data_IF_678358003324
#
_entry.id   IF_678358003324
#
_cell.length_a   1.000
_cell.length_b   1.000
_cell.length_c   1.000
_cell.angle_alpha   90.00
_cell.angle_beta   90.00
_cell.angle_gamma   90.00
#
_symmetry.space_group_name_H-M   'P 1'
#
loop_
_entity.id
_entity.type
_entity.pdbx_description
1 polymer ?
#
# COMPACT_ATOMS: atom_id res chain seq x y z
N UNK A 1 -52.64 35.10 29.16
CA UNK A 1 -51.53 35.61 28.19
C UNK A 1 -50.44 35.69 28.78
N UNK A 2 -49.26 35.29 29.35
CA UNK A 2 -48.32 35.52 30.48
C UNK A 2 -47.24 34.93 29.52
N UNK A 3 -46.17 35.84 29.15
CA UNK A 3 -44.78 36.34 28.54
C UNK A 3 -43.98 36.14 29.85
N UNK A 4 -43.57 34.91 29.47
CA UNK A 4 -42.42 34.54 30.24
C UNK A 4 -41.13 34.84 29.82
N UNK A 5 -40.18 35.75 29.94
CA UNK A 5 -39.27 36.62 29.54
C UNK A 5 -38.09 35.48 30.30
N UNK A 6 -37.75 34.77 28.99
CA UNK A 6 -36.12 34.27 29.84
C UNK A 6 -35.17 34.76 29.87
N UNK A 7 -34.16 35.12 31.01
CA UNK A 7 -33.04 35.46 30.87
C UNK A 7 -31.83 35.07 30.62
N UNK A 8 -31.00 35.16 29.65
CA UNK A 8 -29.99 34.78 29.08
C UNK A 8 -28.56 34.36 30.27
N UNK A 9 -28.22 33.60 31.10
CA UNK A 9 -27.04 33.73 31.59
C UNK A 9 -26.41 33.47 30.92
N UNK A 10 -25.33 34.43 30.74
CA UNK A 10 -23.84 34.25 30.44
C UNK A 10 -22.98 33.45 30.88
N UNK A 11 -22.69 32.66 30.48
CA UNK A 11 -21.30 31.88 31.35
C UNK A 11 -19.88 32.52 30.90
N UNK A 12 -19.36 32.67 32.04
CA UNK A 12 -18.15 33.68 31.47
C UNK A 12 -16.94 31.97 30.99
N UNK A 13 -16.55 31.91 29.58
CA UNK A 13 -15.62 31.37 29.00
C UNK A 13 -14.56 31.18 29.52
N UNK A 14 -13.42 30.64 30.12
CA UNK A 14 -12.48 30.69 30.66
C UNK A 14 -11.26 30.68 29.52
N UNK A 15 -10.61 32.04 29.84
CA UNK A 15 -9.39 32.41 28.57
C UNK A 15 -8.25 31.39 29.03
N UNK A 16 -7.87 30.30 28.38
CA UNK A 16 -6.76 29.44 28.51
C UNK A 16 -5.50 29.97 28.01
N UNK A 17 -5.11 31.04 29.39
CA UNK A 17 -3.85 31.81 28.98
C UNK A 17 -2.57 30.76 28.93
N UNK A 18 -1.99 30.11 27.94
CA UNK A 18 -0.84 29.06 28.04
C UNK A 18 0.29 30.21 28.48
N UNK A 19 0.64 30.32 29.43
CA UNK A 19 2.33 30.82 29.99
C UNK A 19 3.05 29.87 29.15
N UNK A 20 3.76 29.71 28.27
CA UNK A 20 4.60 29.11 27.59
C UNK A 20 6.03 29.74 28.48
N UNK A 21 6.55 28.69 29.59
CA UNK A 21 7.90 28.64 29.79
C UNK A 21 8.92 28.52 28.98
N UNK A 22 9.30 29.68 28.58
CA UNK A 22 10.68 29.45 28.32
C UNK A 22 11.96 28.58 28.90
N UNK A 23 12.51 27.62 27.93
CA UNK A 23 13.35 26.99 28.36
C UNK A 23 14.89 27.93 28.76
N UNK A 24 15.69 27.19 29.63
CA UNK A 24 16.87 27.63 30.12
C UNK A 24 17.92 27.76 28.84
N UNK A 25 18.76 28.96 29.38
CA UNK A 25 19.71 29.50 28.56
C UNK A 25 20.78 28.25 28.45
N UNK A 26 20.83 27.17 27.07
CA UNK A 26 22.18 26.75 26.98
C UNK A 26 23.63 27.67 26.06
N UNK A 27 24.63 27.52 26.42
CA UNK A 27 25.91 27.74 26.12
C UNK A 27 25.72 28.33 25.15
N UNK A 28 26.38 30.08 24.94
CA UNK A 28 26.54 30.65 23.63
C UNK A 28 27.43 30.08 22.85
N UNK A 29 27.35 29.71 21.41
CA UNK A 29 28.07 29.38 20.16
C UNK A 29 28.14 30.84 19.34
N UNK A 30 29.26 31.55 19.78
CA UNK A 30 29.65 32.56 18.98
C UNK A 30 29.12 32.81 17.46
N UNK A 31 28.28 33.98 17.30
CA UNK A 31 28.11 35.12 16.06
C UNK A 31 29.69 35.24 16.32
N UNK A 32 30.64 34.43 15.06
CA UNK A 32 32.20 34.32 14.28
C UNK A 32 32.00 34.56 13.06
N UNK A 33 32.50 35.46 12.11
CA UNK A 33 32.46 35.42 11.23
C UNK A 33 32.05 34.47 9.74
N UNK A 34 31.24 35.47 8.78
CA UNK A 34 31.09 35.63 7.59
C UNK A 34 32.49 35.08 6.68
N UNK A 35 33.23 34.90 7.07
CA UNK A 35 34.91 34.12 5.80
C UNK A 35 34.23 33.87 4.67
N UNK A 36 34.78 34.72 3.93
CA UNK A 36 34.64 34.43 2.19
C UNK A 36 35.15 33.45 2.19
N UNK A 37 34.36 32.23 1.42
CA UNK A 37 35.09 31.27 0.73
C UNK A 37 36.00 31.50 -0.41
N UNK A 38 36.82 32.06 -0.18
CA UNK A 38 37.72 31.50 -1.64
C UNK A 38 37.51 30.76 -2.33
N UNK A 39 37.17 31.34 -3.88
CA UNK A 39 37.54 30.22 -4.57
C UNK A 39 38.95 29.21 -5.02
N UNK A 40 38.17 28.15 -4.83
CA UNK A 40 39.78 27.22 -5.37
C UNK A 40 39.61 26.74 -6.71
N UNK A 41 41.18 26.74 -6.72
CA UNK A 41 42.00 26.13 -7.86
C UNK A 41 41.14 25.25 -8.70
N UNK A 42 41.22 25.42 -10.03
CA UNK A 42 40.58 23.99 -11.08
C UNK A 42 41.56 22.88 -10.62
N UNK A 43 40.23 21.64 -10.67
CA UNK A 43 41.38 20.48 -10.61
C UNK A 43 42.26 19.94 -11.65
N UNK A 44 43.62 19.76 -11.76
CA UNK A 44 44.81 19.65 -12.47
C UNK A 44 44.29 18.50 -13.08
N UNK A 45 44.82 18.31 -14.84
CA UNK A 45 44.76 17.44 -15.57
C UNK A 45 44.94 16.23 -15.38
N UNK A 46 43.84 15.40 -14.96
CA UNK A 46 44.14 13.84 -15.17
C UNK A 46 45.02 13.14 -16.43
N UNK A 47 45.56 13.12 -16.21
CA UNK A 47 47.14 12.48 -16.79
C UNK A 47 46.43 10.91 -17.51
N UNK A 48 45.67 10.90 -18.41
CA UNK A 48 45.51 9.71 -18.73
C UNK A 48 46.35 8.48 -18.64
N UNK A 49 46.30 7.45 -17.74
CA UNK A 49 47.56 6.69 -18.37
C UNK A 49 47.79 5.73 -19.26
N UNK A 50 48.57 5.29 -19.94
CA UNK A 50 48.11 4.80 -21.24
C UNK A 50 48.08 3.23 -21.24
N UNK A 51 48.19 2.93 -19.78
CA UNK A 51 47.73 1.44 -19.48
C UNK A 51 46.44 1.24 -19.26
N UNK A 52 45.59 2.24 -19.21
CA UNK A 52 43.86 1.86 -19.21
C UNK A 52 43.41 1.73 -20.53
N UNK A 53 44.13 2.22 -21.44
CA UNK A 53 43.63 2.46 -22.87
C UNK A 53 44.06 1.10 -23.53
N UNK A 54 45.05 0.57 -23.24
CA UNK A 54 45.75 -0.60 -23.60
C UNK A 54 44.83 -2.27 -23.10
N UNK A 55 44.65 -1.83 -21.75
CA UNK A 55 43.28 -2.80 -21.11
C UNK A 55 41.98 -2.55 -21.74
N UNK A 56 41.95 -1.25 -21.96
CA UNK A 56 40.45 -1.68 -22.61
C UNK A 56 40.29 -1.87 -23.93
N UNK A 57 41.28 -1.45 -24.79
CA UNK A 57 41.06 -2.61 -26.38
C UNK A 57 40.91 -3.70 -26.12
N UNK A 58 41.85 -4.54 -25.30
CA UNK A 58 42.28 -6.17 -25.42
C UNK A 58 40.84 -6.72 -24.88
N UNK A 59 40.23 -5.87 -23.95
CA UNK A 59 38.44 -6.44 -23.51
C UNK A 59 37.77 -6.73 -24.96
N UNK A 60 38.01 -5.28 -25.28
CA UNK A 60 36.90 -5.40 -26.84
C UNK A 60 37.33 -6.62 -27.60
N UNK A 61 38.78 -6.80 -27.76
CA UNK A 61 38.94 -7.81 -28.80
C UNK A 61 38.87 -9.56 -28.16
N UNK A 62 38.69 -9.52 -27.10
CA UNK A 62 38.31 -10.56 -26.37
C UNK A 62 37.04 -11.26 -27.03
N UNK A 63 35.85 -10.01 -26.58
CA UNK A 63 34.79 -9.94 -26.66
C UNK A 63 34.26 -10.19 -28.27
N UNK A 64 34.75 -9.84 -29.37
CA UNK A 64 34.78 -10.12 -30.81
C UNK A 64 34.83 -11.51 -30.71
N UNK A 65 36.11 -11.83 -30.52
CA UNK A 65 36.57 -13.18 -30.29
C UNK A 65 35.25 -14.74 -29.76
N UNK A 66 34.32 -14.00 -28.87
CA UNK A 66 33.66 -14.59 -27.93
C UNK A 66 32.50 -14.96 -28.75
N UNK A 67 32.06 -13.44 -29.26
CA UNK A 67 30.99 -13.43 -30.17
C UNK A 67 31.12 -14.24 -31.37
N UNK A 68 31.80 -14.63 -32.20
CA UNK A 68 32.50 -15.01 -33.24
C UNK A 68 32.30 -16.71 -32.98
N UNK A 69 32.75 -17.01 -31.78
CA UNK A 69 32.68 -18.57 -31.55
C UNK A 69 31.49 -19.11 -31.24
N UNK A 70 30.60 -18.66 -30.48
CA UNK A 70 29.17 -18.39 -29.97
C UNK A 70 28.44 -18.78 -31.58
N UNK A 71 28.16 -17.55 -32.50
CA UNK A 71 27.75 -17.45 -33.86
C UNK A 71 28.25 -18.67 -34.63
N UNK A 72 29.23 -19.35 -34.28
CA UNK A 72 29.63 -20.58 -35.47
C UNK A 72 28.92 -21.83 -34.66
N UNK A 73 28.76 -22.15 -33.21
CA UNK A 73 28.27 -22.87 -33.18
C UNK A 73 25.99 -22.85 -33.27
N UNK A 74 26.06 -22.02 -33.08
CA UNK A 74 24.35 -22.15 -33.29
C UNK A 74 23.96 -21.84 -34.78
N UNK A 75 24.79 -22.30 -35.86
CA UNK A 75 24.59 -22.43 -37.40
C UNK A 75 24.54 -23.98 -37.30
N UNK A 76 25.14 -24.95 -37.11
CA UNK A 76 25.12 -26.12 -36.84
C UNK A 76 23.74 -27.18 -36.70
N UNK A 77 22.67 -26.94 -36.37
CA UNK A 77 21.79 -27.72 -35.71
C UNK A 77 20.45 -27.33 -37.08
N UNK A 78 20.41 -28.28 -38.28
CA UNK A 78 19.00 -27.85 -38.92
C UNK A 78 18.38 -29.54 -38.41
N UNK A 79 17.45 -29.94 -38.77
CA UNK A 79 16.72 -31.05 -38.96
C UNK A 79 15.98 -31.45 -37.33
N UNK A 80 14.31 -31.58 -37.74
CA UNK A 80 13.49 -32.28 -37.18
C UNK A 80 12.10 -31.57 -36.67
N UNK A 81 10.93 -31.99 -38.56
CA UNK A 81 9.68 -31.91 -38.48
C UNK A 81 8.96 -32.40 -37.17
N UNK A 82 8.05 -31.10 -36.85
CA UNK A 82 6.48 -31.27 -36.19
C UNK A 82 5.54 -32.56 -36.05
N UNK A 83 4.94 -32.67 -35.11
CA UNK A 83 4.00 -33.45 -34.54
C UNK A 83 2.88 -32.72 -33.99
N UNK A 84 1.38 -32.70 -34.67
CA UNK A 84 0.41 -32.02 -34.47
C UNK A 84 -0.13 -32.68 -33.30
N UNK A 85 -0.55 -31.58 -32.47
CA UNK A 85 -1.89 -32.22 -31.34
C UNK A 85 -3.00 -31.78 -31.52
N UNK A 86 -4.13 -32.77 -31.38
CA UNK A 86 -5.44 -32.62 -31.51
C UNK A 86 -5.92 -32.35 -30.17
N UNK A 87 -6.98 -30.91 -30.46
CA UNK A 87 -8.05 -31.06 -29.02
C UNK A 87 -8.63 -32.08 -28.38
N UNK A 88 -8.84 -32.53 -27.51
CA UNK A 88 -9.49 -33.21 -26.49
C UNK A 88 -10.33 -32.34 -25.96
N UNK A 89 -12.19 -32.76 -26.36
CA UNK A 89 -13.19 -31.96 -25.59
C UNK A 89 -13.66 -33.04 -24.53
N UNK A 90 -13.48 -32.42 -23.44
CA UNK A 90 -14.15 -32.84 -22.26
C UNK A 90 -15.97 -32.11 -21.66
N UNK A 91 -16.66 -33.17 -21.54
CA UNK A 91 -18.01 -32.63 -21.43
C UNK A 91 -18.11 -32.51 -20.27
N UNK A 92 -19.69 -31.38 -20.31
CA UNK A 92 -20.01 -30.62 -18.83
C UNK A 92 -20.82 -30.83 -18.06
N UNK A 93 -20.88 -31.42 -17.36
CA UNK A 93 -21.80 -31.88 -15.85
C UNK A 93 -22.69 -31.47 -15.47
N UNK A 94 -23.83 -31.03 -15.95
CA UNK A 94 -25.01 -30.27 -15.50
C UNK A 94 -25.38 -30.45 -14.47
N UNK A 95 -25.74 -29.79 -13.64
CA UNK A 95 -26.00 -29.94 -12.08
C UNK A 95 -27.54 -28.90 -12.08
N UNK A 96 -28.35 -30.31 -11.82
CA UNK A 96 -29.53 -29.90 -11.94
C UNK A 96 -30.52 -29.22 -10.50
N UNK A 97 -30.82 -27.62 -10.41
CA UNK A 97 -31.53 -27.16 -9.90
C UNK A 97 -33.36 -27.29 -9.37
N UNK A 98 -33.07 -27.75 -8.82
CA UNK A 98 -34.68 -27.96 -8.20
C UNK A 98 -35.53 -26.94 -7.54
N UNK A 99 -35.90 -26.36 -8.19
CA UNK A 99 -36.98 -25.49 -7.91
C UNK A 99 -38.19 -25.99 -7.07
N UNK A 100 -38.05 -25.42 -5.35
CA UNK A 100 -38.92 -24.91 -4.67
C UNK A 100 -40.04 -23.58 -4.65
N UNK A 101 -41.30 -23.77 -4.67
CA UNK A 101 -42.56 -22.94 -4.78
C UNK A 101 -42.16 -22.10 -3.56
N UNK A 102 -42.87 -20.71 -3.39
CA UNK A 102 -42.88 -20.25 -2.11
C UNK A 102 -44.38 -20.16 -1.77
N UNK A 103 -44.27 -20.72 -0.50
CA UNK A 103 -45.53 -20.73 0.72
C UNK A 103 -45.39 -19.13 0.99
N UNK A 104 -46.22 -18.57 0.58
CA UNK A 104 -46.36 -16.96 1.22
C UNK A 104 -47.35 -17.62 2.66
N UNK A 105 -46.74 -17.25 3.94
CA UNK A 105 -47.71 -17.18 5.03
C UNK A 105 -47.75 -15.86 5.54
N UNK A 106 -48.79 -14.77 5.39
CA UNK A 106 -49.81 -13.40 5.77
C UNK A 106 -49.51 -13.66 7.76
N UNK A 107 -48.47 -13.05 8.44
CA UNK A 107 -48.72 -12.73 9.62
C UNK A 107 -48.57 -11.54 9.70
N UNK A 108 -49.87 -11.21 9.72
CA UNK A 108 -49.57 -9.28 10.00
C UNK A 108 -49.61 -9.49 11.98
N UNK A 109 -48.53 -9.18 12.62
CA UNK A 109 -48.01 -9.03 13.59
C UNK A 109 -47.90 -8.12 14.48
N UNK A 110 -48.26 -6.76 14.64
CA UNK A 110 -48.24 -5.61 15.20
C UNK A 110 -47.52 -6.19 16.51
N UNK A 111 -46.07 -5.69 16.48
CA UNK A 111 -45.48 -5.93 17.56
C UNK A 111 -44.98 -4.78 18.33
N UNK A 112 -45.93 -4.31 19.70
CA UNK A 112 -46.17 -3.12 20.27
C UNK A 112 -44.84 -3.07 20.94
N UNK A 113 -44.06 -2.38 20.66
CA UNK A 113 -42.39 -2.10 21.67
C UNK A 113 -42.35 -2.30 23.02
N UNK A 114 -41.66 -3.22 23.04
CA UNK A 114 -41.05 -3.88 23.98
C UNK A 114 -39.69 -3.45 24.99
N UNK A 115 -40.04 -2.46 25.47
CA UNK A 115 -39.03 -1.58 26.07
C UNK A 115 -37.93 -2.87 26.68
N UNK A 116 -36.51 -2.58 25.89
CA UNK A 116 -35.68 -2.79 26.08
C UNK A 116 -34.22 -4.04 25.86
N UNK A 117 -34.84 -3.75 24.37
CA UNK A 117 -33.56 -4.71 23.46
C UNK A 117 -32.70 -3.76 23.31
N UNK A 118 -31.46 -4.06 24.14
CA UNK A 118 -30.31 -2.86 23.13
C UNK A 118 -29.69 -3.35 22.11
N UNK A 119 -29.13 -2.72 21.30
CA UNK A 119 -28.74 -3.20 19.91
C UNK A 119 -28.07 -4.66 19.96
N UNK A 120 -27.62 -5.45 21.18
CA UNK A 120 -26.57 -6.38 21.04
C UNK A 120 -27.50 -7.59 21.65
N UNK A 121 -28.95 -7.85 21.34
CA UNK A 121 -29.40 -9.09 22.13
C UNK A 121 -28.67 -10.16 21.47
N UNK A 122 -28.71 -11.40 22.43
CA UNK A 122 -28.22 -12.59 21.74
C UNK A 122 -28.80 -13.33 21.20
N UNK A 123 -30.22 -13.34 21.21
CA UNK A 123 -31.31 -14.09 20.62
C UNK A 123 -30.98 -13.63 18.87
N UNK A 124 -31.36 -11.83 19.13
CA UNK A 124 -31.17 -11.57 17.57
C UNK A 124 -29.89 -11.73 17.01
N UNK A 125 -28.68 -11.43 17.57
CA UNK A 125 -27.68 -11.60 17.12
C UNK A 125 -27.02 -13.04 16.69
N UNK A 126 -27.79 -14.08 17.48
CA UNK A 126 -27.59 -15.48 17.17
C UNK A 126 -27.92 -15.70 15.92
N UNK A 127 -29.48 -15.36 15.60
CA UNK A 127 -30.62 -15.71 14.66
C UNK A 127 -30.08 -14.94 13.21
N UNK A 128 -28.97 -13.82 13.43
CA UNK A 128 -28.90 -12.83 12.21
C UNK A 128 -27.63 -13.23 11.48
N UNK A 129 -26.63 -13.31 12.60
CA UNK A 129 -25.26 -13.81 12.19
C UNK A 129 -24.97 -15.54 12.04
N UNK A 130 -26.20 -16.10 11.75
CA UNK A 130 -26.03 -17.42 11.52
C UNK A 130 -25.62 -18.27 12.77
N UNK A 131 -25.96 -18.20 13.82
CA UNK A 131 -24.99 -18.36 14.65
C UNK A 131 -26.43 -19.81 15.05
N UNK A 132 -26.29 -21.57 15.28
CA UNK A 132 -27.07 -22.45 14.94
C UNK A 132 -27.15 -22.99 16.68
N UNK A 133 -26.01 -22.23 17.35
CA UNK A 133 -25.92 -22.73 18.94
C UNK A 133 -26.88 -21.60 19.56
N UNK A 134 -27.54 -22.24 20.66
CA UNK A 134 -28.45 -21.35 21.67
C UNK A 134 -27.88 -20.54 22.37
N UNK A 135 -26.64 -20.97 22.99
CA UNK A 135 -25.84 -20.56 24.14
C UNK A 135 -24.60 -19.49 23.78
N UNK A 136 -25.33 -18.59 23.04
CA UNK A 136 -24.53 -17.41 22.17
C UNK A 136 -24.44 -16.23 23.84
N UNK A 137 -23.56 -16.10 24.23
CA UNK A 137 -22.93 -14.74 25.64
C UNK A 137 -22.61 -13.73 24.78
N UNK A 138 -22.85 -12.26 24.71
CA UNK A 138 -22.53 -11.68 24.53
C UNK A 138 -21.29 -10.85 25.50
N UNK A 139 -19.91 -10.81 25.33
CA UNK A 139 -19.11 -10.12 26.20
C UNK A 139 -18.84 -9.04 26.43
N UNK A 140 -19.01 -8.14 25.01
CA UNK A 140 -19.13 -6.90 25.17
C UNK A 140 -20.30 -6.30 23.82
N UNK A 141 -20.66 -5.23 24.05
CA UNK A 141 -21.53 -4.63 22.95
C UNK A 141 -21.29 -3.22 22.85
N UNK A 142 -20.40 -3.22 21.90
CA UNK A 142 -19.84 -1.28 21.76
C UNK A 142 -20.64 -1.16 19.89
N UNK A 143 -21.85 -0.98 19.79
CA UNK A 143 -22.44 -0.55 19.29
C UNK A 143 -23.21 -1.49 18.39
N UNK A 144 -22.95 -1.21 17.04
CA UNK A 144 -22.60 -1.82 15.83
C UNK A 144 -21.64 -3.22 16.06
N UNK A 145 -20.58 -3.00 16.65
CA UNK A 145 -20.07 -4.30 16.96
C UNK A 145 -20.35 -5.56 18.38
N UNK A 146 -19.87 -6.55 18.44
CA UNK A 146 -20.41 -7.15 19.80
C UNK A 146 -19.04 -8.33 19.88
N UNK A 147 -18.44 -8.71 20.83
CA UNK A 147 -17.36 -9.80 21.45
C UNK A 147 -18.60 -10.90 21.28
N UNK A 148 -18.63 -11.92 21.02
CA UNK A 148 -19.48 -13.39 21.67
C UNK A 148 -18.58 -14.42 22.02
N UNK A 149 -19.04 -15.44 23.13
CA UNK A 149 -18.38 -16.57 23.37
C UNK A 149 -19.75 -17.63 23.01
N UNK A 150 -19.62 -18.86 22.64
CA UNK A 150 -20.61 -20.09 22.38
C UNK A 150 -20.24 -20.56 23.48
N UNK A 151 -20.93 -21.32 24.25
CA UNK A 151 -20.96 -22.03 25.16
C UNK A 151 -20.50 -23.66 24.61
N UNK A 152 -20.20 -24.31 24.86
CA UNK A 152 -19.67 -25.59 24.28
C UNK A 152 -19.84 -26.60 25.69
N UNK A 153 -20.61 -27.59 24.75
CA UNK A 153 -21.33 -28.72 26.28
C UNK A 153 -19.92 -29.36 26.40
N UNK A 154 -20.14 -30.22 27.32
CA UNK A 154 -18.56 -30.97 27.58
C UNK A 154 -18.43 -32.41 26.45
N UNK A 155 -17.80 -32.48 26.18
CA UNK A 155 -17.94 -33.49 24.87
C UNK A 155 -17.73 -33.33 23.88
N UNK A 156 -18.14 -32.27 23.21
CA UNK A 156 -17.67 -31.72 21.60
C UNK A 156 -16.63 -31.13 21.24
N UNK A 157 -16.13 -31.06 20.33
CA UNK A 157 -14.88 -30.35 20.09
C UNK A 157 -15.12 -28.75 20.26
N UNK A 158 -14.12 -28.51 20.84
CA UNK A 158 -13.95 -27.00 21.10
C UNK A 158 -13.86 -26.30 19.63
N UNK A 159 -14.54 -25.96 18.97
CA UNK A 159 -14.07 -25.32 18.00
C UNK A 159 -13.82 -23.46 18.30
N UNK A 160 -13.85 -22.83 16.99
CA UNK A 160 -14.03 -21.41 17.31
C UNK A 160 -15.24 -20.86 18.08
N UNK A 161 -14.89 -20.70 19.60
CA UNK A 161 -15.63 -20.35 20.90
C UNK A 161 -16.12 -18.99 20.86
N UNK A 162 -15.56 -18.37 20.15
CA UNK A 162 -15.39 -16.78 19.99
C UNK A 162 -15.39 -16.21 18.90
N UNK A 163 -16.34 -15.14 18.31
CA UNK A 163 -16.78 -14.34 17.19
C UNK A 163 -16.43 -13.06 17.47
N UNK A 164 -16.36 -12.34 16.47
CA UNK A 164 -16.39 -10.84 16.47
C UNK A 164 -17.18 -10.76 15.46
N UNK A 165 -18.27 -9.81 16.03
CA UNK A 165 -19.53 -10.03 14.73
C UNK A 165 -19.49 -8.12 14.75
N UNK A 166 -20.11 -7.84 13.29
CA UNK A 166 -20.60 -6.18 12.83
C UNK A 166 -22.04 -6.36 12.44
N UNK A 167 -22.39 -5.35 12.62
CA UNK A 167 -23.70 -4.60 12.26
C UNK A 167 -23.68 -3.91 10.85
N UNK A 168 -24.21 -4.40 9.84
CA UNK A 168 -24.34 -3.12 8.77
C UNK A 168 -25.91 -3.49 8.16
N UNK A 169 -25.79 -1.91 8.02
CA UNK A 169 -27.52 -1.74 7.33
C UNK A 169 -28.45 -2.24 8.74
N UNK A 170 -28.20 -2.17 9.67
CA UNK A 170 -28.89 -2.95 10.28
C UNK A 170 -29.22 -4.41 10.82
N UNK A 171 -28.21 -5.39 10.17
CA UNK A 171 -28.21 -6.53 10.12
C UNK A 171 -27.02 -6.65 10.46
N UNK A 172 -27.06 -8.01 11.57
CA UNK A 172 -26.31 -8.67 11.99
C UNK A 172 -25.13 -9.76 11.35
N UNK A 173 -23.95 -9.65 11.13
CA UNK A 173 -23.21 -10.66 10.24
C UNK A 173 -21.86 -11.28 11.55
N UNK A 174 -21.33 -12.34 11.40
CA UNK A 174 -20.22 -12.77 11.72
C UNK A 174 -18.77 -12.03 11.30
N UNK A 175 -18.02 -11.19 11.70
CA UNK A 175 -17.16 -10.76 11.48
C UNK A 175 -15.71 -11.32 11.27
N UNK A 176 -15.45 -12.32 12.31
CA UNK A 176 -14.53 -12.58 11.92
C UNK A 176 -14.86 -14.39 13.39
N UNK A 177 -13.91 -15.19 13.45
CA UNK A 177 -13.63 -15.96 15.14
C UNK A 177 -12.15 -16.01 15.22
N UNK A 178 -12.25 -16.06 16.71
CA UNK A 178 -11.09 -16.28 17.03
C UNK A 178 -10.61 -17.71 17.57
N UNK A 179 -9.10 -18.02 16.90
CA UNK A 179 -8.17 -17.14 16.69
C UNK A 179 -8.51 -16.55 15.22
N UNK A 180 -8.29 -15.21 14.87
CA UNK A 180 -8.35 -14.43 13.91
C UNK A 180 -7.60 -13.84 12.95
N UNK A 181 -7.73 -14.64 11.80
CA UNK A 181 -6.39 -14.41 10.74
C UNK A 181 -6.86 -12.73 10.11
N UNK A 182 -7.44 -12.13 10.69
CA UNK A 182 -7.77 -10.53 9.93
C UNK A 182 -7.12 -9.91 11.16
N UNK A 183 -6.47 -8.69 11.04
CA UNK A 183 -5.07 -7.49 11.21
C UNK A 183 -6.27 -6.60 12.03
N UNK A 184 -5.89 -6.19 13.09
CA UNK A 184 -6.80 -5.14 14.11
C UNK A 184 -6.22 -3.60 13.42
N UNK A 185 -5.58 -3.29 12.44
CA UNK A 185 -5.47 -2.22 11.78
C UNK A 185 -6.22 -2.08 10.75
N UNK A 186 -6.72 -3.37 9.99
CA UNK A 186 -7.77 -3.49 8.68
C UNK A 186 -9.30 -3.54 9.38
N UNK A 187 -9.65 -4.25 10.53
CA UNK A 187 -10.61 -4.21 11.20
C UNK A 187 -10.96 -2.75 11.95
N UNK A 188 -9.99 -1.84 12.23
CA UNK A 188 -10.32 -0.60 12.66
C UNK A 188 -10.79 0.36 11.31
N UNK A 189 -10.22 -0.34 9.76
CA UNK A 189 -10.08 0.77 8.84
C UNK A 189 -12.14 0.13 8.50
N UNK A 190 -12.41 -0.79 8.71
CA UNK A 190 -13.81 -1.42 8.53
C UNK A 190 -14.78 -0.73 9.29
N UNK A 191 -14.52 -0.06 10.55
CA UNK A 191 -15.22 0.77 11.63
C UNK A 191 -15.05 -0.30 13.24
N UNK A 192 -14.36 -1.03 13.54
CA UNK A 192 -14.59 -1.43 14.60
C UNK A 192 -14.07 -0.63 15.55
N UNK A 193 -14.72 -0.57 17.05
CA UNK A 193 -13.33 -0.22 17.69
C UNK A 193 -12.43 -0.55 18.27
N UNK A 194 -11.36 -0.17 18.67
CA UNK A 194 -10.08 0.21 19.13
C UNK A 194 -9.74 -1.32 20.07
N UNK A 195 -11.12 -1.38 21.43
CA UNK A 195 -10.99 -1.84 22.24
C UNK A 195 -11.57 -3.50 21.65
N UNK A 196 -12.29 -3.54 20.50
CA UNK A 196 -12.82 -5.18 19.93
C UNK A 196 -11.47 -5.36 19.14
N UNK A 197 -10.81 -4.31 18.39
CA UNK A 197 -9.21 -4.96 17.48
C UNK A 197 -8.33 -5.01 18.18
N UNK A 198 -7.77 -4.62 19.76
CA UNK A 198 -6.62 -5.32 20.76
C UNK A 198 -7.50 -6.32 21.00
N UNK A 199 -8.27 -7.55 20.42
CA UNK A 199 -8.17 -9.29 20.84
C UNK A 199 -7.93 -9.84 19.39
N UNK A 200 -7.77 -9.02 18.25
CA UNK A 200 -7.63 -9.74 17.20
C UNK A 200 -5.68 -9.22 16.93
N UNK A 201 -4.97 -10.29 16.14
CA UNK A 201 -3.59 -10.80 16.12
C UNK A 201 -3.08 -8.47 15.82
N UNK A 202 -2.12 -8.32 16.15
CA UNK A 202 -1.06 -7.34 15.54
C UNK A 202 -0.72 -7.94 14.16
N UNK A 203 -1.35 -7.91 13.32
CA UNK A 203 -0.65 -8.22 12.13
C UNK A 203 0.77 -7.85 11.93
N UNK A 204 1.80 -8.08 11.33
CA UNK A 204 3.05 -7.54 10.69
C UNK A 204 1.81 -6.60 9.90
N UNK A 205 2.25 -5.47 9.95
CA UNK A 205 1.61 -4.71 9.04
C UNK A 205 2.64 -4.81 7.94
N UNK A 206 2.23 -5.67 6.48
CA UNK A 206 3.21 -6.60 5.69
C UNK A 206 4.23 -5.52 6.01
N UNK A 207 5.68 -6.54 6.61
CA UNK A 207 6.66 -5.91 6.78
C UNK A 207 7.32 -5.09 5.08
N UNK A 208 7.25 -3.86 5.22
CA UNK A 208 6.74 -3.22 4.18
C UNK A 208 7.14 -3.97 2.69
N UNK A 209 6.20 -4.11 2.23
CA UNK A 209 6.48 -5.51 1.10
C UNK A 209 7.66 -5.10 0.80
N UNK A 210 8.56 -6.07 0.82
CA UNK A 210 10.37 -6.15 0.28
C UNK A 210 10.79 -4.89 -0.09
N UNK A 211 11.39 -3.70 0.66
CA UNK A 211 11.66 -1.98 0.51
C UNK A 211 10.63 -1.44 0.12
N UNK A 212 9.58 -1.53 0.84
CA UNK A 212 9.18 -0.18 1.21
C UNK A 212 9.49 0.41 2.57
N UNK A 213 9.63 1.90 2.29
CA UNK A 213 10.40 2.50 3.50
C UNK A 213 9.39 2.57 4.66
N UNK A 214 8.46 1.80 4.99
CA UNK A 214 7.16 2.47 6.21
C UNK A 214 6.75 3.83 5.97
N UNK A 215 6.86 4.30 5.02
CA UNK A 215 5.95 5.56 5.01
C UNK A 215 4.40 5.54 5.35
N UNK A 216 3.42 6.88 5.39
CA UNK A 216 2.28 6.70 5.39
C UNK A 216 1.67 6.59 3.78
N UNK A 217 2.33 7.16 2.77
CA UNK A 217 1.91 6.49 1.49
C UNK A 217 2.64 5.25 1.39
N UNK A 218 2.04 4.09 0.89
CA UNK A 218 2.74 2.94 0.36
C UNK A 218 3.34 2.65 -0.32
N UNK A 219 4.47 1.92 -0.50
CA UNK A 219 5.05 1.97 -2.02
C UNK A 219 4.11 1.46 -3.59
N UNK A 220 4.36 1.81 -3.97
CA UNK A 220 3.15 1.16 -5.24
C UNK A 220 4.32 0.18 -6.29
N UNK A 221 3.55 -0.59 -6.54
CA UNK A 221 4.19 -1.24 -7.95
C UNK A 221 3.12 -1.20 -9.23
N UNK A 222 3.12 -0.16 -10.10
CA UNK A 222 2.64 -0.21 -10.99
C UNK A 222 3.24 -1.47 -12.18
N UNK A 223 1.74 -1.46 -13.05
CA UNK A 223 2.25 -2.89 -13.36
C UNK A 223 2.82 -1.97 -15.28
N UNK A 224 3.40 -3.06 -16.07
CA UNK A 224 4.63 -2.42 -17.07
C UNK A 224 3.57 -2.69 -18.18
N UNK A 225 2.76 -2.03 -18.45
CA UNK A 225 1.76 -2.14 -19.53
C UNK A 225 1.86 -0.75 -20.50
N UNK A 226 3.05 -0.30 -20.20
CA UNK A 226 3.20 0.72 -21.56
C UNK A 226 3.00 2.28 -21.12
N UNK A 227 2.18 2.50 -19.86
CA UNK A 227 1.96 3.61 -19.32
C UNK A 227 3.58 4.36 -19.33
N UNK A 228 3.55 5.66 -19.39
CA UNK A 228 4.02 6.91 -19.11
C UNK A 228 4.14 7.43 -17.59
N UNK A 229 5.41 7.73 -16.82
CA UNK A 229 5.26 8.45 -15.55
C UNK A 229 6.38 9.40 -15.43
N UNK A 230 5.80 10.63 -14.97
CA UNK A 230 6.94 11.71 -14.70
C UNK A 230 7.50 11.54 -13.52
N UNK A 231 8.62 11.13 -13.21
CA UNK A 231 9.59 11.17 -12.04
C UNK A 231 10.07 12.68 -11.62
N UNK A 232 9.28 13.01 -10.24
CA UNK A 232 9.93 13.67 -9.78
C UNK A 232 10.69 14.22 -8.58
N UNK A 233 11.47 12.87 -8.42
CA UNK A 233 12.35 13.19 -7.32
C UNK A 233 13.12 11.29 -7.02
N UNK A 234 14.38 11.82 -6.98
CA UNK A 234 14.89 10.24 -7.23
C UNK A 234 15.90 10.43 -5.60
N UNK A 235 15.87 9.55 -4.95
CA UNK A 235 16.24 8.94 -3.78
C UNK A 235 17.49 8.15 -3.94
N UNK A 236 19.02 7.99 -4.00
CA UNK A 236 20.21 7.40 -3.93
C UNK A 236 21.22 7.37 -3.26
N UNK A 237 20.21 8.15 -1.58
CA UNK A 237 21.48 8.22 -0.70
C UNK A 237 21.61 6.48 0.54
N UNK A 238 22.24 5.63 0.60
CA UNK A 238 21.44 4.67 1.26
C UNK A 238 21.94 5.47 3.05
N UNK A 239 20.40 5.21 3.59
CA UNK A 239 20.41 5.70 5.01
C UNK A 239 19.41 6.96 5.07
N UNK A 240 19.08 7.79 4.12
CA UNK A 240 17.97 8.65 4.03
C UNK A 240 16.69 8.58 2.96
N UNK A 241 17.22 6.88 2.84
CA UNK A 241 15.51 7.24 1.97
C UNK A 241 14.63 7.38 2.21
N UNK A 242 13.99 6.95 3.36
CA UNK A 242 12.55 7.53 3.83
C UNK A 242 12.17 8.91 4.18
N UNK A 243 13.59 9.24 4.74
CA UNK A 243 14.26 11.09 4.73
C UNK A 243 13.54 12.03 3.37
N UNK A 244 14.22 11.79 2.28
CA UNK A 244 14.38 12.20 1.51
C UNK A 244 13.06 11.70 0.68
N UNK A 245 12.07 10.43 0.69
CA UNK A 245 10.98 10.41 -0.06
C UNK A 245 10.05 11.12 0.57
N UNK A 246 9.93 10.71 2.14
CA UNK A 246 8.80 11.47 2.48
C UNK A 246 8.70 13.14 2.53
N UNK A 247 9.74 14.15 2.45
CA UNK A 247 9.52 14.86 1.91
C UNK A 247 9.88 15.63 0.52
N UNK A 248 10.00 14.59 -0.65
CA UNK A 248 9.58 14.83 -1.55
C UNK A 248 7.82 14.61 -2.16
N UNK A 249 7.43 13.91 -1.07
CA UNK A 249 5.76 13.02 -1.27
C UNK A 249 5.21 14.56 -0.66
N UNK A 250 5.52 15.05 0.56
CA UNK A 250 5.08 16.28 0.99
C UNK A 250 5.08 17.74 -0.04
N UNK A 251 6.11 17.59 -1.05
CA UNK A 251 6.20 18.56 -1.91
C UNK A 251 5.62 18.29 -3.15
N UNK A 252 4.98 17.04 -3.19
CA UNK A 252 3.96 16.44 -4.47
C UNK A 252 2.92 16.09 -3.53
N UNK A 253 1.89 16.64 -3.28
CA UNK A 253 0.60 16.05 -3.24
C UNK A 253 -0.08 14.84 -4.30
N UNK A 254 -0.46 13.80 -3.91
CA UNK A 254 -1.37 13.34 -4.62
C UNK A 254 0.51 12.25 -5.90
N UNK A 255 1.18 12.70 -5.66
CA UNK A 255 2.28 11.56 -6.07
C UNK A 255 2.58 10.03 -5.03
N UNK A 256 3.06 9.66 -5.96
CA UNK A 256 3.31 8.20 -5.34
C UNK A 256 4.81 7.34 -5.25
N UNK A 257 5.47 6.69 -4.58
CA UNK A 257 6.74 6.43 -4.81
C UNK A 257 6.74 4.72 -5.59
N UNK A 258 7.73 4.30 -5.69
CA UNK A 258 7.96 3.38 -6.13
C UNK A 258 9.49 2.86 -6.09
N UNK A 259 10.15 1.17 -5.76
CA UNK A 259 11.43 1.26 -6.00
C UNK A 259 11.93 0.96 -7.28
N UNK A 260 12.81 1.60 -8.12
CA UNK A 260 12.52 0.90 -9.60
C UNK A 260 13.09 -0.27 -9.80
N UNK A 261 14.42 -1.11 -9.18
CA UNK A 261 14.66 -2.32 -9.31
C UNK A 261 13.70 -3.37 -9.07
N UNK A 262 12.45 -3.01 -8.95
CA UNK A 262 11.46 -4.28 -7.88
C UNK A 262 10.31 -3.29 -9.11
N UNK A 263 9.94 -2.35 -9.85
CA UNK A 263 9.09 -1.81 -11.16
C UNK A 263 8.84 -2.99 -11.80
N UNK A 264 9.45 -2.37 -13.12
CA UNK A 264 9.73 -2.44 -14.53
C UNK A 264 11.16 -2.49 -14.78
N UNK A 265 11.24 -3.21 -15.95
CA UNK A 265 12.61 -3.34 -16.60
C UNK A 265 13.26 -2.33 -17.67
N UNK A 266 11.56 -1.50 -17.69
CA UNK A 266 12.44 -0.05 -18.36
C UNK A 266 12.80 1.12 -17.50
N UNK A 267 13.02 0.69 -15.96
CA UNK A 267 13.34 1.54 -15.02
C UNK A 267 14.82 1.14 -14.72
N UNK A 268 15.82 2.11 -14.45
CA UNK A 268 17.21 2.24 -14.28
C UNK A 268 17.49 1.11 -12.54
N UNK A 269 17.76 -0.28 -12.80
CA UNK A 269 17.39 -0.83 -11.13
C UNK A 269 18.82 0.14 -9.83
N UNK A 270 19.91 0.36 -10.54
CA UNK A 270 20.46 1.05 -9.84
C UNK A 270 21.28 2.27 -10.18
N UNK A 271 21.75 3.20 -9.42
CA UNK A 271 22.11 4.31 -10.06
C UNK A 271 24.24 3.84 -10.28
N UNK A 272 24.79 5.03 -10.51
CA UNK A 272 25.98 4.73 -11.20
C UNK A 272 26.59 4.33 -10.40
N UNK A 273 26.66 4.19 -8.85
CA UNK A 273 27.11 3.74 -7.40
C UNK A 273 26.74 2.46 -7.06
N UNK A 274 25.61 1.77 -8.16
CA UNK A 274 25.07 0.47 -7.25
C UNK A 274 23.69 0.82 -6.52
N UNK A 275 23.68 1.97 -6.02
CA UNK A 275 22.23 2.20 -5.30
C UNK A 275 20.92 1.80 -6.12
N UNK A 276 20.24 1.13 -4.63
CA UNK A 276 19.08 1.52 -5.19
C UNK A 276 18.42 2.59 -5.44
N UNK A 277 17.41 2.72 -6.37
CA UNK A 277 16.85 3.89 -6.42
C UNK A 277 15.29 4.19 -5.75
N UNK A 278 15.00 4.64 -5.34
CA UNK A 278 13.19 5.30 -4.64
C UNK A 278 13.49 6.48 -5.87
N UNK A 279 11.74 6.25 -6.56
CA UNK A 279 11.03 7.50 -7.52
C UNK A 279 9.98 7.87 -7.22
N UNK A 280 9.73 9.39 -6.30
CA UNK A 280 8.90 9.85 -6.19
C UNK A 280 8.15 9.62 -7.63
N UNK A 281 7.01 9.74 -7.93
CA UNK A 281 6.41 9.98 -9.24
C UNK A 281 4.60 10.37 -9.26
N UNK A 282 4.09 10.96 -10.48
CA UNK A 282 3.04 10.46 -10.77
C UNK A 282 2.76 9.76 -12.16
N UNK A 283 1.57 9.71 -12.73
CA UNK A 283 1.14 8.67 -13.38
C UNK A 283 1.20 9.56 -14.66
N UNK A 284 1.21 9.34 -15.91
CA UNK A 284 1.04 10.34 -16.74
C UNK A 284 -0.05 9.20 -18.02
N UNK A 285 -0.19 9.60 -19.66
CA UNK A 285 -0.73 9.15 -20.51
C UNK A 285 0.41 7.82 -20.92
N UNK A 286 -0.55 7.03 -22.50
CA UNK A 286 -0.05 6.04 -22.95
C UNK A 286 0.40 6.65 -24.23
N UNK A 287 0.74 7.94 -24.44
CA UNK A 287 1.55 8.43 -25.46
C UNK A 287 2.50 9.23 -25.25
N UNK A 288 3.77 9.50 -25.95
CA UNK A 288 4.85 10.39 -25.98
C UNK A 288 4.60 12.25 -25.72
N UNK A 289 3.32 12.51 -26.08
CA UNK A 289 3.06 13.53 -26.19
C UNK A 289 2.47 14.13 -25.38
N UNK A 290 1.42 13.06 -24.67
CA UNK A 290 0.94 12.96 -23.14
C UNK A 290 2.28 13.10 -22.13
N UNK A 291 2.56 12.30 -22.27
CA UNK A 291 4.12 12.23 -21.21
C UNK A 291 5.08 13.47 -21.04
N UNK A 292 5.21 13.91 -22.52
CA UNK A 292 6.01 15.00 -22.66
C UNK A 292 5.07 16.19 -22.12
N UNK A 293 3.94 16.28 -22.34
CA UNK A 293 3.25 17.85 -21.40
C UNK A 293 2.97 17.66 -20.49
N UNK A 294 3.03 16.79 -20.02
CA UNK A 294 3.08 16.69 -17.84
C UNK A 294 4.48 16.55 -17.47
N UNK A 295 5.61 16.16 -18.55
CA UNK A 295 7.00 16.36 -17.64
C UNK A 295 7.07 18.25 -17.81
N UNK A 296 6.81 18.79 -18.84
CA UNK A 296 6.38 20.22 -19.30
C UNK A 296 6.10 21.14 -18.47
N UNK A 297 4.58 20.48 -17.50
CA UNK A 297 4.03 21.15 -16.96
C UNK A 297 4.64 21.26 -15.14
N UNK A 298 5.08 19.88 -14.85
CA UNK A 298 6.43 19.93 -14.01
C UNK A 298 7.46 20.93 -14.08
N UNK A 299 7.96 20.87 -15.14
CA UNK A 299 9.55 21.67 -15.25
C UNK A 299 10.67 20.71 -14.64
N UNK A 300 11.76 21.32 -14.75
CA UNK A 300 13.11 20.60 -14.22
C UNK A 300 13.13 20.34 -12.75
N UNK A 301 13.66 19.69 -12.11
CA UNK A 301 14.57 18.62 -12.48
C UNK A 301 13.24 16.82 -13.29
N UNK A 302 11.92 17.31 -13.14
CA UNK A 302 11.06 16.41 -13.51
C UNK A 302 11.86 15.44 -15.22
N UNK A 303 11.63 14.34 -15.22
CA UNK A 303 11.63 13.40 -16.35
C UNK A 303 10.61 12.97 -16.62
N UNK A 304 10.87 11.77 -18.27
CA UNK A 304 9.35 11.09 -18.36
C UNK A 304 10.22 9.61 -18.26
N UNK A 305 9.75 8.42 -18.02
CA UNK A 305 10.14 6.77 -18.31
C UNK A 305 8.44 6.52 -18.53
N UNK A 306 9.12 4.99 -19.60
CA UNK A 306 8.30 4.39 -19.44
C UNK A 306 8.11 3.24 -19.12
N UNK A 307 6.97 2.50 -18.43
CA UNK A 307 6.37 1.47 -17.45
C UNK A 307 6.34 0.23 -18.50
N UNK A 308 7.14 -0.44 -18.76
CA UNK A 308 7.89 -1.41 -20.07
C UNK A 308 8.31 -2.43 -19.75
N UNK A 309 8.77 -3.69 -20.42
CA UNK A 309 9.79 -4.53 -20.09
C UNK A 309 10.76 -4.49 -21.58
N UNK A 310 10.50 -3.44 -22.26
CA UNK A 310 11.14 -3.73 -23.63
C UNK A 310 12.31 -2.30 -23.83
N UNK A 311 11.61 -1.14 -23.39
CA UNK A 311 12.45 0.23 -22.95
C UNK A 311 13.78 0.07 -22.65
N UNK A 312 14.85 1.04 -23.18
CA UNK A 312 16.34 0.91 -22.21
C UNK A 312 16.13 1.84 -20.89
N UNK A 313 16.30 1.11 -20.09
CA UNK A 313 16.33 1.92 -18.67
C UNK A 313 17.31 3.11 -18.68
N UNK A 314 18.79 2.97 -19.34
CA UNK A 314 19.48 4.38 -19.68
C UNK A 314 18.99 5.43 -20.16
N UNK A 315 18.01 5.12 -21.16
CA UNK A 315 17.79 6.40 -22.17
C UNK A 315 16.29 6.89 -21.11
N UNK A 316 16.39 8.35 -21.23
CA UNK A 316 15.18 8.94 -20.76
C UNK A 316 14.19 9.50 -22.03
N UNK A 317 12.70 9.63 -21.63
CA UNK A 317 12.26 9.96 -22.69
C UNK A 317 12.06 11.21 -23.01
N UNK A 318 12.92 11.58 -24.44
CA UNK A 318 13.37 12.98 -24.75
C UNK A 318 11.68 13.74 -24.64
N UNK A 319 11.88 14.88 -24.40
CA UNK A 319 10.68 16.03 -23.82
C UNK A 319 11.64 17.40 -23.99
#
# INVERSE_FOLDING_TARGET
>A
MIVIQIGSVGYPTPSLVVTMSSPPNGPGWGNEGWGHASYGEPPQDARRSPVVWALGALIVVLLIALAGTVGYLLASDDDQPGAAFAPTTTPSEAWTTRQGAPSASTGNGTRAGVAGVGPCDPDEIAAEAGITRRDVNIDRCLGDWALAHVDVPAGEPAGDTQYILGRADGTWSRYTGIPSGICSDDAEGDGMPAELAAFLNECPRSEGAAGDLGLATPMSRPACDGRGIVVLYSAVTPGAYSEEISSALSRHPGASYLRTDMACPSLRSRDENGNVIYAVYRPSGYTRGELCSDVRAVGPPAYGRWLDTTSDPTELVTC
#
